data_IF_009957431304
#
_entry.id   IF_009957431304
#
_cell.length_a   1.000
_cell.length_b   1.000
_cell.length_c   1.000
_cell.angle_alpha   90.00
_cell.angle_beta   90.00
_cell.angle_gamma   90.00
#
_symmetry.space_group_name_H-M   'P 1'
#
loop_
_entity.id
_entity.type
_entity.pdbx_description
1 polymer ?
#
# COMPACT_ATOMS: atom_id res chain seq x y z
N UNK A 1 15.11 -14.46 15.41
CA UNK A 1 13.95 -13.91 14.84
C UNK A 1 14.19 -13.32 13.82
N UNK A 2 13.02 -14.50 12.63
CA UNK A 2 13.11 -13.34 11.68
C UNK A 2 12.26 -12.07 11.29
N UNK A 3 12.66 -10.95 11.17
CA UNK A 3 11.83 -9.91 11.76
C UNK A 3 10.25 -9.98 10.34
N UNK A 4 9.45 -9.77 11.46
CA UNK A 4 7.89 -9.76 10.50
C UNK A 4 8.40 -8.93 9.10
N UNK A 5 7.58 -9.37 7.98
CA UNK A 5 7.78 -8.64 7.01
C UNK A 5 6.84 -7.27 6.94
N UNK A 6 7.27 -5.81 6.99
CA UNK A 6 6.85 -4.71 6.92
C UNK A 6 5.44 -4.56 5.78
N UNK A 7 4.46 -4.31 6.19
CA UNK A 7 4.01 -3.83 4.71
C UNK A 7 3.33 -1.97 5.10
N UNK A 8 3.16 -1.62 3.81
CA UNK A 8 2.38 -0.22 3.88
C UNK A 8 1.16 -0.93 2.95
N UNK A 9 -0.29 -0.65 3.85
CA UNK A 9 -1.69 -0.53 3.20
C UNK A 9 -2.25 0.66 2.96
N UNK A 10 -2.56 1.14 1.61
CA UNK A 10 -3.18 2.12 0.86
C UNK A 10 -4.77 1.77 0.90
N UNK A 11 -5.63 2.49 1.44
CA UNK A 11 -7.08 2.51 1.38
C UNK A 11 -7.05 3.80 0.28
N UNK A 12 -7.50 3.76 -1.39
CA UNK A 12 -7.11 4.58 -2.23
C UNK A 12 -9.16 4.67 -2.18
N UNK A 13 -8.89 5.92 -2.08
CA UNK A 13 -10.67 6.46 -3.36
C UNK A 13 -10.39 6.55 -4.57
N UNK A 14 -9.82 7.12 -5.41
CA UNK A 14 -10.01 7.26 -6.97
C UNK A 14 -8.55 7.28 -7.43
N UNK A 15 -8.36 6.52 -8.42
CA UNK A 15 -7.52 6.38 -9.67
C UNK A 15 -6.16 7.12 -9.30
N UNK A 16 -6.35 8.72 -9.25
CA UNK A 16 -5.67 9.84 -9.41
C UNK A 16 -4.77 9.99 -7.58
N UNK A 17 -5.48 9.34 -6.65
CA UNK A 17 -4.86 9.40 -4.96
C UNK A 17 -3.27 8.16 -5.06
N UNK A 18 -3.37 7.31 -6.13
CA UNK A 18 -2.21 6.57 -5.49
C UNK A 18 -1.10 6.79 -5.22
N UNK A 19 -0.54 5.99 -4.43
CA UNK A 19 0.36 6.00 -3.32
C UNK A 19 1.66 7.10 -3.68
N UNK A 20 2.21 7.05 -4.63
CA UNK A 20 3.26 8.05 -4.97
C UNK A 20 4.45 7.99 -4.67
N UNK A 21 5.17 9.10 -3.61
CA UNK A 21 6.13 8.85 -3.13
C UNK A 21 6.02 8.13 -1.81
N UNK A 22 5.23 7.78 -0.98
CA UNK A 22 5.08 6.78 -0.15
C UNK A 22 5.33 5.76 -0.65
N UNK A 23 4.55 4.95 -1.73
CA UNK A 23 5.11 3.40 -1.92
C UNK A 23 6.27 3.20 -2.17
N UNK A 24 6.89 4.86 -3.01
CA UNK A 24 8.63 4.11 -3.70
C UNK A 24 9.65 4.66 -2.10
N UNK A 25 9.07 5.38 -0.98
CA UNK A 25 9.92 5.09 -0.10
C UNK A 25 9.93 3.50 0.74
N UNK A 26 8.36 3.00 0.59
CA UNK A 26 8.03 1.79 1.45
C UNK A 26 8.77 0.31 0.99
N UNK A 27 8.88 0.56 -0.25
CA UNK A 27 9.89 -0.27 -1.06
C UNK A 27 11.01 0.23 -0.91
N UNK A 28 12.18 1.09 -0.95
CA UNK A 28 13.47 1.71 -0.48
C UNK A 28 13.41 0.82 0.78
N UNK A 29 12.46 1.22 1.84
CA UNK A 29 12.39 0.38 2.72
C UNK A 29 12.63 -1.20 3.16
N UNK A 30 12.36 -1.98 1.95
CA UNK A 30 12.15 -3.35 2.16
C UNK A 30 10.42 -3.69 2.17
N UNK A 31 9.93 -2.90 2.01
CA UNK A 31 8.56 -3.57 2.89
C UNK A 31 7.73 -3.74 1.74
N UNK A 32 6.33 -4.56 1.57
CA UNK A 32 5.58 -4.69 0.93
C UNK A 32 4.50 -3.55 0.44
N UNK A 33 3.69 -2.88 -0.57
CA UNK A 33 2.94 -2.31 -0.60
C UNK A 33 1.54 -2.56 -0.81
N UNK A 34 0.43 -2.83 -0.04
CA UNK A 34 -0.72 -3.31 -1.00
C UNK A 34 -1.88 -2.16 -0.99
N UNK A 35 -2.48 -2.21 -2.29
CA UNK A 35 -3.60 -1.09 -1.93
C UNK A 35 -4.83 -1.68 -2.74
N UNK A 36 -5.69 -1.10 -1.96
CA UNK A 36 -6.97 -1.54 -2.05
C UNK A 36 -8.13 -0.40 -2.36
N UNK A 37 -8.74 -0.07 -3.56
CA UNK A 37 -9.51 0.66 -4.76
C UNK A 37 -10.85 0.38 -4.21
N UNK A 38 -11.07 1.75 -3.31
CA UNK A 38 -13.21 1.45 -2.60
C UNK A 38 -13.58 2.04 -3.58
N UNK A 39 -13.53 2.89 -4.80
CA UNK A 39 -14.40 3.04 -6.15
C UNK A 39 -14.21 1.94 -6.27
N UNK A 40 -13.53 0.64 -6.54
CA UNK A 40 -13.81 -0.65 -7.49
C UNK A 40 -14.64 -1.40 -6.39
N UNK A 41 -14.53 -1.41 -5.65
CA UNK A 41 -15.46 -2.56 -4.50
C UNK A 41 -14.48 -3.55 -3.61
N UNK A 42 -12.89 -2.78 -3.78
CA UNK A 42 -11.71 -4.16 -3.41
C UNK A 42 -12.47 -4.42 -1.59
N UNK A 43 -11.84 -5.06 -1.17
CA UNK A 43 -12.00 -5.83 0.19
C UNK A 43 -11.21 -5.17 0.75
N UNK A 44 -11.55 -5.17 2.25
CA UNK A 44 -10.43 -4.35 3.41
C UNK A 44 -9.59 -5.28 3.65
N UNK A 45 -8.19 -5.19 3.78
CA UNK A 45 -7.30 -6.24 3.97
C UNK A 45 -6.70 -6.28 5.28
#
# INVERSE_FOLDING_TARGET
MRAALKRLVVLQHVEREGPGLFALEALARGWTVLISRLDLGDPLP
#
